data_IF_173293591488
#
_entry.id   IF_173293591488
#
_cell.length_a   1.000
_cell.length_b   1.000
_cell.length_c   1.000
_cell.angle_alpha   90.00
_cell.angle_beta   90.00
_cell.angle_gamma   90.00
#
_symmetry.space_group_name_H-M   'P 1'
#
loop_
_entity.id
_entity.type
_entity.pdbx_description
1 polymer ?
#
# COMPACT_ATOMS: atom_id res chain seq x y z
N UNK A 1 -15.16 43.84 38.18
CA UNK A 1 -14.36 42.66 37.58
C UNK A 1 -14.97 41.35 37.00
N UNK A 2 -16.21 41.44 37.83
CA UNK A 2 -17.11 40.04 37.83
C UNK A 2 -17.71 39.57 35.65
N UNK A 3 -17.81 41.09 35.48
CA UNK A 3 -18.69 41.28 34.09
C UNK A 3 -17.37 41.10 33.20
N UNK A 4 -16.09 41.44 33.53
CA UNK A 4 -14.90 41.47 32.35
C UNK A 4 -14.62 40.11 32.51
N UNK A 5 -14.50 39.10 33.51
CA UNK A 5 -14.55 37.79 33.33
C UNK A 5 -15.51 37.26 32.82
N UNK A 6 -17.27 37.64 32.71
CA UNK A 6 -17.86 36.68 31.92
C UNK A 6 -17.91 37.24 30.53
N UNK A 7 -17.85 38.08 29.86
CA UNK A 7 -17.37 38.42 29.00
C UNK A 7 -16.17 37.54 27.85
N UNK A 8 -15.07 37.71 28.86
CA UNK A 8 -13.72 36.39 28.32
C UNK A 8 -14.65 35.14 28.29
N UNK A 9 -15.20 34.35 29.35
CA UNK A 9 -15.69 33.32 28.80
C UNK A 9 -17.00 33.03 27.62
N UNK A 10 -17.48 34.61 27.15
CA UNK A 10 -18.08 34.46 26.08
C UNK A 10 -17.01 34.11 24.74
N UNK A 11 -16.26 35.36 25.06
CA UNK A 11 -15.36 35.25 24.00
C UNK A 11 -14.53 33.83 23.58
N UNK A 12 -14.26 33.05 24.56
CA UNK A 12 -13.93 31.87 24.31
C UNK A 12 -14.38 30.51 24.05
N UNK A 13 -15.78 30.71 24.20
CA UNK A 13 -16.78 30.00 24.06
C UNK A 13 -17.12 30.47 22.49
N UNK A 14 -17.23 31.50 21.86
CA UNK A 14 -17.32 31.74 20.35
C UNK A 14 -16.73 31.49 19.78
N UNK A 15 -15.15 31.12 20.22
CA UNK A 15 -13.77 31.25 19.44
C UNK A 15 -13.85 29.69 19.45
N UNK A 16 -13.70 28.68 20.09
CA UNK A 16 -14.45 27.52 20.29
C UNK A 16 -15.46 26.80 18.84
N UNK A 17 -16.90 27.29 19.52
CA UNK A 17 -17.42 26.84 18.53
C UNK A 17 -17.31 27.11 16.56
N UNK A 18 -16.59 28.61 16.25
CA UNK A 18 -16.05 29.14 15.30
C UNK A 18 -14.83 28.18 14.85
N UNK A 19 -14.12 27.80 15.63
CA UNK A 19 -12.66 26.88 14.90
C UNK A 19 -13.58 25.49 14.86
N UNK A 20 -14.66 24.59 15.34
CA UNK A 20 -15.54 23.78 14.98
C UNK A 20 -16.29 23.93 13.94
N UNK A 21 -16.84 25.09 13.87
CA UNK A 21 -17.31 24.92 12.59
C UNK A 21 -16.34 24.85 11.43
N UNK A 22 -15.57 25.92 11.41
CA UNK A 22 -14.03 26.00 10.16
C UNK A 22 -13.57 24.44 9.75
N UNK A 23 -13.34 23.87 10.88
CA UNK A 23 -13.22 22.40 10.59
C UNK A 23 -14.19 21.38 10.12
N UNK A 24 -15.34 21.23 10.48
CA UNK A 24 -16.36 20.95 9.91
C UNK A 24 -16.71 21.17 8.37
N UNK A 25 -16.30 22.61 8.50
CA UNK A 25 -16.84 22.75 6.80
C UNK A 25 -15.23 22.66 5.69
N UNK A 26 -14.00 22.27 6.14
CA UNK A 26 -13.37 21.73 6.28
C UNK A 26 -13.00 20.57 5.55
N UNK A 27 -13.54 19.68 6.27
CA UNK A 27 -13.69 18.04 6.23
C UNK A 27 -14.99 17.82 5.14
N UNK A 28 -15.56 18.55 5.41
CA UNK A 28 -16.99 18.91 4.46
C UNK A 28 -16.70 19.43 2.94
N UNK A 29 -15.33 19.56 2.56
CA UNK A 29 -15.39 20.37 1.21
C UNK A 29 -14.32 18.93 0.62
N UNK A 30 -13.49 18.56 1.79
CA UNK A 30 -12.76 17.75 1.39
C UNK A 30 -13.38 16.28 0.83
N UNK A 31 -14.63 16.06 1.42
CA UNK A 31 -15.42 14.82 1.45
C UNK A 31 -16.52 15.28 -0.10
N UNK A 32 -16.48 16.43 -0.22
CA UNK A 32 -17.44 16.66 -1.62
C UNK A 32 -16.50 16.53 -2.73
N UNK A 33 -15.18 17.23 -2.48
CA UNK A 33 -14.31 17.06 -3.72
C UNK A 33 -13.91 15.28 -4.12
N UNK A 34 -13.49 14.88 -2.96
CA UNK A 34 -13.52 13.40 -3.46
C UNK A 34 -14.27 12.65 -3.96
N UNK A 35 -15.71 12.83 -3.33
CA UNK A 35 -17.22 12.67 -3.99
C UNK A 35 -17.19 13.02 -5.70
N UNK A 36 -16.53 14.68 -5.66
CA UNK A 36 -17.05 14.31 -7.06
C UNK A 36 -15.60 14.16 -8.11
N UNK A 37 -14.51 14.08 -7.58
CA UNK A 37 -13.37 14.12 -8.45
C UNK A 37 -12.86 12.11 -7.99
N UNK A 38 -13.61 11.52 -7.78
CA UNK A 38 -13.14 10.35 -6.93
C UNK A 38 -12.34 8.88 -8.17
N UNK A 39 -11.23 8.37 -7.93
CA UNK A 39 -10.78 7.19 -8.51
C UNK A 39 -10.15 6.31 -7.66
N UNK A 40 -10.66 4.98 -8.13
CA UNK A 40 -9.97 3.66 -7.53
C UNK A 40 -8.71 3.54 -7.82
N UNK A 41 -7.81 3.15 -7.08
CA UNK A 41 -6.54 2.39 -7.50
C UNK A 41 -6.34 1.52 -5.85
N UNK A 42 -5.28 0.46 -6.01
CA UNK A 42 -5.31 -0.03 -4.99
C UNK A 42 -4.15 0.42 -3.89
N UNK A 43 -4.19 0.06 -2.56
CA UNK A 43 -3.25 0.94 -1.21
C UNK A 43 -2.68 -0.22 -0.59
N UNK A 44 -1.78 -0.30 -0.33
CA UNK A 44 -0.66 -1.14 0.45
C UNK A 44 -0.72 -0.83 2.21
N UNK A 45 -1.41 -1.74 2.93
CA UNK A 45 -1.11 -1.11 4.28
C UNK A 45 0.38 -1.15 4.75
N UNK A 46 0.79 -0.24 5.31
CA UNK A 46 1.74 0.19 6.17
C UNK A 46 2.46 -0.28 7.42
N UNK A 47 1.04 0.43 8.40
CA UNK A 47 0.69 0.44 9.49
C UNK A 47 -0.68 0.45 10.25
N UNK A 48 -1.12 -0.17 11.44
CA UNK A 48 -2.18 -0.17 12.06
C UNK A 48 -1.94 0.06 13.76
N UNK A 49 -2.65 0.51 13.78
CA UNK A 49 -3.20 0.75 15.28
C UNK A 49 -4.73 0.75 15.70
N UNK A 50 -5.06 -0.18 16.48
CA UNK A 50 -6.46 -0.40 16.96
C UNK A 50 -6.83 0.27 18.63
N UNK A 51 -6.95 1.44 18.75
CA UNK A 51 -7.23 2.50 19.74
C UNK A 51 -8.56 3.46 19.74
N UNK A 52 -9.32 3.04 21.08
CA UNK A 52 -10.30 4.09 21.15
C UNK A 52 -10.34 5.42 20.85
N UNK A 53 -9.42 5.98 20.58
CA UNK A 53 -8.85 7.32 20.97
C UNK A 53 -8.13 8.02 19.82
N UNK A 54 -7.41 7.53 19.30
CA UNK A 54 -6.12 7.48 18.30
C UNK A 54 -5.72 6.54 17.20
N UNK A 55 -6.76 5.21 17.33
CA UNK A 55 -6.90 4.49 16.06
C UNK A 55 -6.45 4.94 14.37
N UNK A 56 -5.69 3.90 13.58
CA UNK A 56 -5.05 4.61 13.13
C UNK A 56 -4.66 3.10 11.98
N UNK A 57 -4.81 3.42 10.22
CA UNK A 57 -4.42 2.56 9.58
C UNK A 57 -3.81 3.52 8.68
N UNK A 58 -2.57 3.27 8.62
CA UNK A 58 -1.40 3.61 7.81
C UNK A 58 -1.37 2.98 6.29
N UNK A 59 -1.49 3.40 5.39
CA UNK A 59 -1.65 3.15 3.60
C UNK A 59 -0.60 3.50 2.63
N UNK A 60 0.41 3.13 1.74
CA UNK A 60 0.78 3.39 0.44
C UNK A 60 0.07 3.37 -0.84
N UNK A 61 0.33 3.91 -1.71
CA UNK A 61 -0.37 3.49 -3.10
C UNK A 61 0.41 4.47 -3.62
N UNK A 62 0.13 4.05 -5.35
CA UNK A 62 0.71 4.55 -6.28
C UNK A 62 0.27 5.11 -7.21
N UNK A 63 -0.42 6.31 -7.75
CA UNK A 63 -1.20 7.18 -8.50
C UNK A 63 -0.07 7.97 -9.58
N UNK A 64 -0.38 8.15 -11.65
CA UNK A 64 0.29 8.26 -12.20
C UNK A 64 1.79 8.38 -11.73
N UNK A 65 2.57 7.04 -11.70
CA UNK A 65 4.42 6.56 -10.78
C UNK A 65 4.75 7.81 -10.06
N UNK A 66 3.93 8.25 -9.43
CA UNK A 66 3.94 8.78 -7.58
C UNK A 66 3.73 8.08 -6.92
N UNK A 67 4.22 8.42 -5.66
CA UNK A 67 4.06 7.55 -4.43
C UNK A 67 3.23 8.02 -3.10
N UNK A 68 2.67 7.74 -2.77
CA UNK A 68 1.93 8.45 -1.50
C UNK A 68 1.50 7.62 -0.68
N UNK A 69 1.94 8.43 0.54
CA UNK A 69 2.12 7.71 1.97
C UNK A 69 0.71 8.42 2.82
N UNK A 70 -0.30 8.10 3.28
CA UNK A 70 -1.05 8.74 4.16
C UNK A 70 -1.41 7.53 5.56
N UNK A 71 -2.67 8.18 5.94
CA UNK A 71 -3.56 7.34 7.25
C UNK A 71 -5.39 7.55 6.98
N UNK A 72 -5.90 7.02 7.23
CA UNK A 72 -7.26 6.78 7.95
C UNK A 72 -7.58 6.72 9.42
N UNK A 73 -8.21 7.01 9.83
CA UNK A 73 -8.81 6.65 10.89
C UNK A 73 -9.15 5.22 11.23
N UNK A 74 -8.85 4.66 12.22
CA UNK A 74 -9.06 3.15 12.10
C UNK A 74 -11.05 2.91 12.48
N UNK A 75 -11.63 3.81 12.90
CA UNK A 75 -12.96 3.64 12.69
C UNK A 75 -14.24 4.10 11.52
N UNK A 76 -15.47 3.40 11.90
CA UNK A 76 -15.98 3.94 10.48
C UNK A 76 -16.92 5.38 10.57
N UNK A 77 -16.31 6.08 11.36
CA UNK A 77 -17.30 7.39 12.05
C UNK A 77 -17.45 8.24 10.83
N UNK A 78 -17.44 9.90 11.62
CA UNK A 78 -17.54 10.84 10.63
C UNK A 78 -16.07 11.66 9.87
N UNK A 79 -15.77 11.90 8.99
CA UNK A 79 -16.37 11.62 7.79
C UNK A 79 -16.14 10.09 7.33
N UNK A 80 -17.50 9.91 6.77
CA UNK A 80 -17.59 8.28 6.11
C UNK A 80 -16.60 7.30 5.89
N UNK A 81 -15.96 5.97 7.03
CA UNK A 81 -15.30 5.40 6.24
C UNK A 81 -15.64 4.03 6.07
N UNK A 82 -15.05 3.23 5.07
CA UNK A 82 -15.70 1.74 4.90
C UNK A 82 -14.63 0.98 5.82
N UNK A 83 -15.14 0.30 6.76
CA UNK A 83 -14.28 -0.55 7.84
C UNK A 83 -15.55 -2.03 8.05
N UNK A 84 -15.11 -2.99 7.06
CA UNK A 84 -15.77 -4.60 7.43
C UNK A 84 -15.02 -5.54 7.97
N UNK A 85 -14.03 -5.00 8.57
CA UNK A 85 -12.95 -5.70 8.87
C UNK A 85 -12.09 -5.03 9.61
N UNK A 86 -10.72 -6.08 10.17
CA UNK A 86 -9.87 -5.22 10.57
C UNK A 86 -8.52 -5.25 9.29
N UNK A 87 -7.90 -4.38 9.21
CA UNK A 87 -6.88 -3.98 8.56
C UNK A 87 -5.97 -4.90 8.55
N UNK A 88 -4.92 -5.55 7.48
CA UNK A 88 -4.01 -6.25 7.94
C UNK A 88 -2.35 -5.64 7.42
N UNK A 89 -1.56 -5.31 8.08
CA UNK A 89 -0.33 -4.95 7.71
C UNK A 89 0.25 -5.79 7.23
N UNK A 90 0.63 -5.29 5.64
CA UNK A 90 1.37 -5.72 4.27
C UNK A 90 0.09 -5.82 3.72
N UNK A 91 -0.77 -5.66 3.53
CA UNK A 91 -2.08 -6.22 2.91
C UNK A 91 -2.30 -5.44 1.77
N UNK A 92 -3.48 -5.76 0.74
CA UNK A 92 -3.61 -4.93 -0.51
C UNK A 92 -5.29 -4.15 -0.06
N UNK A 93 -5.87 -3.39 -0.04
CA UNK A 93 -6.93 -3.19 0.08
C UNK A 93 -7.16 -1.83 -1.16
N UNK A 94 -8.45 -1.57 -1.78
CA UNK A 94 -9.00 -0.25 -3.00
C UNK A 94 -8.93 0.98 -1.92
N UNK A 95 -8.40 2.42 -2.89
CA UNK A 95 -8.27 3.07 -2.42
C UNK A 95 -8.53 3.95 -3.06
N UNK A 96 -10.03 5.09 -2.54
CA UNK A 96 -10.53 6.17 -3.03
C UNK A 96 -9.64 7.18 -3.34
N UNK A 97 -9.54 7.73 -4.21
CA UNK A 97 -8.73 9.23 -4.13
C UNK A 97 -8.91 9.97 -4.72
N UNK A 98 -9.15 11.67 -4.62
CA UNK A 98 -9.24 12.62 -5.10
C UNK A 98 -8.51 12.65 -6.03
N UNK A 99 -8.62 12.62 -7.77
CA UNK A 99 -8.16 12.93 -8.67
C UNK A 99 -7.02 14.38 -8.28
N UNK A 100 -7.92 15.53 -7.94
CA UNK A 100 -7.01 16.46 -8.12
C UNK A 100 -6.08 17.03 -6.66
N UNK A 101 -6.28 16.04 -5.65
CA UNK A 101 -5.71 15.94 -4.94
C UNK A 101 -5.58 14.78 -3.82
N UNK A 102 -4.55 13.84 -4.61
CA UNK A 102 -4.52 12.51 -4.13
C UNK A 102 -4.37 12.15 -2.74
N UNK A 103 -3.79 12.96 -1.92
CA UNK A 103 -3.75 12.92 -0.41
C UNK A 103 -5.13 12.95 0.28
N UNK A 104 -6.20 13.74 -0.49
CA UNK A 104 -6.92 13.39 -0.08
C UNK A 104 -7.94 12.38 -0.48
N UNK A 105 -7.90 11.47 0.13
CA UNK A 105 -7.90 9.73 -0.12
C UNK A 105 -8.33 8.90 1.03
N UNK A 106 -9.30 8.07 0.65
CA UNK A 106 -9.75 7.20 1.97
C UNK A 106 -9.50 4.95 1.85
N UNK A 107 -8.72 4.92 2.34
CA UNK A 107 -8.42 2.97 2.32
C UNK A 107 -10.13 2.32 2.29
N UNK A 108 -10.36 1.27 1.78
CA UNK A 108 -11.10 0.54 2.07
C UNK A 108 -11.15 -0.80 2.50
N UNK A 109 -11.45 -0.64 3.98
CA UNK A 109 -11.46 -1.86 4.59
C UNK A 109 -12.01 -3.16 4.59
N UNK A 110 -12.36 -3.91 3.33
CA UNK A 110 -13.04 -5.12 2.97
C UNK A 110 -12.65 -6.10 4.23
N UNK A 111 -13.69 -7.19 4.25
CA UNK A 111 -13.55 -8.08 5.34
C UNK A 111 -12.32 -9.44 4.56
N UNK A 112 -11.77 -9.58 3.55
CA UNK A 112 -10.90 -9.95 3.20
C UNK A 112 -9.78 -8.97 2.29
N UNK A 113 -8.40 -9.06 2.10
CA UNK A 113 -7.72 -8.53 1.47
C UNK A 113 -7.60 -8.66 -0.21
N UNK A 114 -7.09 -8.04 -0.83
CA UNK A 114 -6.96 -8.20 -2.06
C UNK A 114 -5.49 -8.96 -2.30
N UNK A 115 -5.64 -10.05 -2.54
CA UNK A 115 -4.48 -11.43 -3.18
C UNK A 115 -3.70 -11.05 -3.90
N UNK A 116 -2.58 -10.94 -3.35
CA UNK A 116 -1.10 -10.81 -4.36
C UNK A 116 -1.56 -11.42 -5.55
N UNK A 117 -1.74 -12.55 -6.01
CA UNK A 117 -2.12 -13.49 -6.88
C UNK A 117 -3.12 -12.64 -8.11
N UNK A 118 -4.45 -11.70 -7.37
CA UNK A 118 -5.50 -10.74 -8.24
C UNK A 118 -4.19 -9.85 -8.77
N UNK A 119 -3.39 -8.92 -7.73
CA UNK A 119 -2.65 -8.33 -8.34
C UNK A 119 -1.90 -8.55 -9.46
N UNK A 120 -1.22 -9.48 -9.75
CA UNK A 120 -0.32 -10.28 -10.68
C UNK A 120 -1.22 -10.85 -11.80
N UNK A 121 -2.14 -11.23 -11.77
CA UNK A 121 -3.45 -11.95 -13.24
C UNK A 121 -3.79 -10.74 -13.42
N UNK A 122 -3.12 -9.39 -12.88
CA UNK A 122 -4.23 -8.08 -14.03
C UNK A 122 -2.75 -7.68 -13.90
N UNK A 123 -1.32 -7.87 -14.35
CA UNK A 123 -0.45 -7.46 -14.27
C UNK A 123 0.05 -7.29 -15.29
N UNK A 124 1.17 -6.46 -15.45
CA UNK A 124 1.90 -6.24 -16.67
C UNK A 124 2.93 -6.80 -17.05
N UNK A 125 3.39 -7.35 -18.45
CA UNK A 125 4.33 -8.05 -18.69
C UNK A 125 6.09 -6.61 -18.91
N UNK A 126 6.95 -7.63 -18.56
CA UNK A 126 8.07 -6.41 -18.30
C UNK A 126 8.88 -7.40 -18.49
N UNK A 127 10.07 -6.88 -19.26
CA UNK A 127 11.11 -7.37 -19.43
C UNK A 127 12.51 -6.95 -18.46
N UNK A 128 13.11 -8.07 -18.00
CA UNK A 128 13.36 -8.38 -16.62
C UNK A 128 15.06 -8.50 -16.97
N UNK A 129 16.34 -7.95 -16.61
CA UNK A 129 17.53 -8.40 -16.53
C UNK A 129 18.12 -9.09 -15.24
N UNK A 130 18.56 -10.41 -15.57
CA UNK A 130 19.19 -10.34 -14.21
C UNK A 130 20.71 -10.05 -14.17
N UNK A 131 20.75 -9.40 -13.48
CA UNK A 131 22.20 -8.72 -13.24
C UNK A 131 23.20 -9.42 -12.87
N UNK A 132 23.15 -10.35 -11.71
CA UNK A 132 23.50 -11.41 -11.00
C UNK A 132 22.86 -12.55 -10.58
N UNK A 133 23.55 -13.58 -10.77
CA UNK A 133 22.91 -15.17 -10.28
C UNK A 133 24.18 -15.16 -8.89
N UNK A 134 23.57 -16.11 -7.83
CA UNK A 134 24.67 -16.78 -6.48
C UNK A 134 24.12 -18.10 -6.39
N UNK A 135 24.90 -19.34 -6.48
CA UNK A 135 24.19 -20.39 -5.96
C UNK A 135 24.05 -20.32 -4.59
N UNK A 136 23.25 -21.22 -3.34
CA UNK A 136 23.36 -20.71 -2.26
C UNK A 136 23.32 -21.80 -1.38
N UNK A 137 22.78 -23.14 -2.42
CA UNK A 137 23.07 -24.08 -1.73
C UNK A 137 22.86 -25.52 -3.50
N UNK A 138 23.07 -26.68 -3.18
CA UNK A 138 22.57 -27.59 -4.27
C UNK A 138 21.31 -27.57 -5.25
N UNK A 139 20.72 -26.85 -4.35
CA UNK A 139 19.40 -26.48 -4.59
C UNK A 139 18.81 -25.30 -4.74
N UNK A 140 19.53 -24.38 -4.64
CA UNK A 140 19.03 -22.78 -4.56
C UNK A 140 19.77 -21.43 -5.13
N UNK A 141 19.22 -21.38 -5.83
CA UNK A 141 20.36 -19.70 -6.37
C UNK A 141 19.14 -18.50 -6.16
N UNK A 142 19.98 -17.53 -5.95
CA UNK A 142 19.58 -16.29 -5.22
C UNK A 142 19.91 -15.49 -7.19
N UNK A 143 18.72 -15.05 -7.40
CA UNK A 143 18.95 -13.92 -8.63
C UNK A 143 18.91 -12.53 -8.05
N UNK A 144 19.55 -11.57 -9.21
CA UNK A 144 19.29 -10.13 -8.54
C UNK A 144 18.89 -9.88 -10.06
N UNK A 145 17.71 -9.60 -9.95
CA UNK A 145 16.98 -8.58 -10.94
C UNK A 145 16.64 -6.82 -11.26
N UNK A 146 17.39 -6.47 -12.34
CA UNK A 146 16.48 -5.42 -12.59
C UNK A 146 15.03 -4.91 -13.82
N UNK A 147 14.74 -4.05 -13.40
CA UNK A 147 14.05 -3.88 -14.65
C UNK A 147 13.42 -2.40 -14.57
N UNK A 148 13.00 -2.00 -15.72
CA UNK A 148 12.34 -0.46 -15.83
C UNK A 148 10.88 -0.64 -16.09
N UNK A 149 9.54 -0.12 -15.06
CA UNK A 149 8.77 0.32 -15.57
C UNK A 149 8.55 2.26 -14.76
N UNK A 150 7.36 2.38 -15.76
CA UNK A 150 7.13 4.08 -16.07
C UNK A 150 8.54 5.00 -15.91
N UNK A 151 9.45 4.39 -16.44
CA UNK A 151 11.02 5.45 -16.47
C UNK A 151 11.62 5.32 -15.15
N UNK A 152 10.75 4.19 -13.97
CA UNK A 152 11.74 4.18 -12.78
C UNK A 152 12.46 2.55 -12.88
N UNK A 153 13.74 2.93 -12.41
CA UNK A 153 14.16 1.28 -11.98
C UNK A 153 13.72 0.87 -10.90
N UNK A 154 13.66 -0.76 -10.90
CA UNK A 154 13.71 -1.19 -9.84
C UNK A 154 14.45 -2.50 -9.87
N UNK A 155 14.68 -2.92 -8.26
CA UNK A 155 15.79 -4.06 -8.27
C UNK A 155 15.18 -4.73 -6.94
N UNK A 156 15.20 -6.34 -7.20
CA UNK A 156 15.29 -7.23 -6.20
C UNK A 156 15.47 -8.16 -5.96
N UNK A 157 15.66 -8.90 -5.21
CA UNK A 157 16.26 -9.96 -4.70
C UNK A 157 15.30 -11.35 -4.90
N UNK A 158 15.33 -11.97 -5.63
CA UNK A 158 14.66 -13.60 -5.05
C UNK A 158 15.10 -14.86 -5.23
N UNK A 159 14.79 -15.82 -4.00
CA UNK A 159 15.75 -17.08 -4.10
C UNK A 159 14.56 -18.16 -4.94
N UNK A 160 15.18 -19.25 -5.62
CA UNK A 160 14.59 -20.00 -6.18
C UNK A 160 15.37 -21.54 -6.47
N UNK A 161 14.78 -22.51 -6.40
CA UNK A 161 15.00 -23.71 -6.84
C UNK A 161 16.07 -23.65 -8.65
N UNK A 162 16.96 -24.49 -8.35
CA UNK A 162 17.44 -24.96 -9.67
C UNK A 162 16.75 -24.62 -10.98
N UNK A 163 15.61 -25.96 -10.56
CA UNK A 163 15.05 -26.58 -11.91
C UNK A 163 14.04 -24.82 -12.52
N UNK A 164 13.75 -24.23 -11.42
CA UNK A 164 12.83 -23.02 -11.90
C UNK A 164 13.59 -22.35 -12.11
N UNK A 165 14.55 -22.25 -12.29
CA UNK A 165 14.74 -21.06 -13.06
C UNK A 165 14.66 -20.29 -14.56
N UNK A 166 13.78 -19.11 -14.50
CA UNK A 166 13.86 -18.58 -15.91
C UNK A 166 14.36 -18.31 -16.91
N UNK A 167 15.99 -18.62 -16.82
CA UNK A 167 16.71 -18.57 -17.59
C UNK A 167 17.56 -19.38 -17.75
N UNK A 168 17.45 -20.79 -17.29
CA UNK A 168 17.85 -21.61 -17.38
C UNK A 168 18.65 -22.38 -16.23
N UNK A 169 19.98 -22.09 -16.62
CA UNK A 169 20.93 -22.82 -15.63
C UNK A 169 21.52 -21.94 -14.72
N UNK A 170 21.59 -21.57 -13.30
CA UNK A 170 22.58 -20.59 -12.53
C UNK A 170 23.91 -20.17 -13.50
N UNK A 171 24.57 -20.40 -14.34
CA UNK A 171 25.50 -20.04 -14.63
C UNK A 171 25.46 -19.10 -15.57
N UNK A 172 24.48 -19.43 -16.27
CA UNK A 172 23.79 -19.20 -17.87
C UNK A 172 23.10 -17.69 -17.21
N UNK A 173 22.89 -17.75 -16.36
CA UNK A 173 21.55 -16.81 -15.85
C UNK A 173 22.01 -14.87 -15.92
N UNK A 174 23.13 -14.91 -15.63
CA UNK A 174 23.84 -13.64 -15.49
C UNK A 174 23.43 -12.84 -16.91
N UNK A 175 23.38 -11.78 -17.18
CA UNK A 175 23.11 -11.03 -18.30
C UNK A 175 21.60 -11.26 -19.14
N UNK A 176 20.88 -12.08 -18.55
CA UNK A 176 20.03 -12.83 -19.46
C UNK A 176 18.48 -11.84 -18.86
N UNK A 177 17.92 -11.52 -20.48
CA UNK A 177 16.94 -11.05 -19.65
C UNK A 177 15.53 -12.17 -19.69
N UNK A 178 14.59 -11.92 -18.95
CA UNK A 178 13.62 -13.06 -18.29
C UNK A 178 12.01 -12.07 -18.64
N UNK A 179 11.23 -12.50 -18.91
CA UNK A 179 9.73 -12.01 -18.83
C UNK A 179 9.51 -12.41 -17.09
N UNK A 180 8.72 -11.19 -16.67
CA UNK A 180 8.65 -11.03 -15.73
C UNK A 180 6.97 -10.34 -15.11
N UNK A 181 6.09 -10.80 -14.73
CA UNK A 181 4.87 -10.06 -14.47
C UNK A 181 4.98 -8.86 -12.62
N UNK A 182 4.67 -8.03 -13.06
CA UNK A 182 4.35 -7.32 -12.18
C UNK A 182 3.15 -6.32 -12.05
N UNK A 183 2.77 -6.14 -10.84
CA UNK A 183 1.57 -5.21 -10.42
C UNK A 183 1.72 -4.32 -10.77
N UNK A 184 0.88 -3.40 -11.38
CA UNK A 184 0.77 -2.27 -11.81
C UNK A 184 0.50 -1.21 -10.83
N UNK A 185 0.11 -1.62 -9.99
CA UNK A 185 -0.34 -1.04 -8.18
C UNK A 185 1.25 -1.06 -7.67
N UNK A 186 2.21 -1.62 -7.56
CA UNK A 186 3.25 -2.08 -6.46
C UNK A 186 4.07 -2.65 -7.58
N UNK A 187 4.96 -1.85 -8.25
CA UNK A 187 5.76 -2.36 -9.20
C UNK A 187 6.89 -3.24 -8.34
N UNK A 188 7.50 -3.45 -7.30
CA UNK A 188 8.07 -3.81 -6.71
C UNK A 188 7.00 -5.63 -6.27
N UNK A 189 6.04 -5.48 -6.41
CA UNK A 189 5.43 -6.75 -6.51
C UNK A 189 5.40 -7.31 -8.32
N UNK A 190 6.45 -8.74 -8.01
CA UNK A 190 6.50 -9.72 -9.39
C UNK A 190 5.82 -11.06 -9.03
N UNK A 191 5.58 -12.02 -10.01
CA UNK A 191 5.71 -13.39 -10.02
C UNK A 191 6.83 -13.83 -9.31
N UNK A 192 8.03 -13.71 -10.01
CA UNK A 192 9.22 -14.10 -9.14
C UNK A 192 9.57 -13.79 -8.03
N UNK A 193 8.77 -12.49 -7.46
CA UNK A 193 9.04 -12.42 -6.06
C UNK A 193 8.41 -13.36 -4.72
N UNK A 194 7.07 -13.44 -5.57
CA UNK A 194 5.66 -14.36 -4.81
C UNK A 194 6.19 -15.44 -5.17
N UNK A 195 7.30 -16.45 -6.44
CA UNK A 195 7.44 -17.66 -5.95
C UNK A 195 8.99 -17.41 -5.21
N UNK A 196 9.27 -16.95 -4.63
CA UNK A 196 10.65 -17.38 -4.03
C UNK A 196 10.36 -18.17 -2.85
N UNK A 197 11.82 -18.75 -2.64
CA UNK A 197 11.51 -19.24 -1.46
C UNK A 197 11.39 -18.82 -0.16
N UNK A 198 11.58 -18.12 0.05
CA UNK A 198 11.94 -17.00 1.09
C UNK A 198 10.44 -16.43 1.99
N UNK A 199 9.75 -16.42 0.84
CA UNK A 199 8.39 -15.96 1.40
C UNK A 199 7.10 -17.16 1.08
N UNK A 200 7.18 -18.12 0.26
CA UNK A 200 6.72 -19.53 0.47
C UNK A 200 6.83 -20.23 2.09
N UNK A 201 8.78 -20.18 2.75
CA UNK A 201 8.42 -20.36 3.69
C UNK A 201 8.18 -19.52 4.70
N UNK A 202 7.97 -18.27 4.66
CA UNK A 202 7.25 -17.52 5.90
C UNK A 202 5.42 -18.01 5.71
N UNK A 203 5.20 -17.94 4.59
CA UNK A 203 3.56 -18.15 4.37
C UNK A 203 3.70 -18.88 5.28
N UNK A 204 3.72 -20.31 4.73
CA UNK A 204 3.93 -21.71 5.24
C UNK A 204 3.94 -21.83 7.09
N UNK A 205 5.19 -20.65 7.14
CA UNK A 205 5.32 -20.60 9.30
C UNK A 205 3.78 -20.04 9.63
N UNK A 206 3.55 -18.68 9.41
CA UNK A 206 2.53 -17.85 9.22
C UNK A 206 1.30 -18.97 10.05
N UNK A 207 0.59 -19.49 8.87
CA UNK A 207 -0.02 -21.26 8.60
C UNK A 207 -0.25 -22.13 9.97
N UNK A 208 1.18 -22.06 10.22
CA UNK A 208 1.63 -23.25 11.36
C UNK A 208 1.36 -22.71 12.83
N UNK A 209 0.85 -21.37 12.72
CA UNK A 209 0.58 -20.63 14.45
C UNK A 209 -0.72 -20.69 14.48
N UNK A 210 -0.93 -21.23 15.82
CA UNK A 210 -2.18 -21.51 16.02
C UNK A 210 -3.03 -20.00 16.53
#
# INVERSE_FOLDING_TARGET
MEQLKKNQKAIIISLFFTLIALLSFYTWRKEASLNSNRKITIGRVTDVNYSIKNGYISYEFYVDGKHYDTSDPDDAGWPKYFRQGKAVKNQFYPVEYDLTDPYNSKIKITQMPISLKTLLENGTKVKGLVEKSSPVSDSYVDLYISYTFLKRQFKFRTRLHKDSLPCGTADSCPQKEIDLVISDYFPDVSDLYYSSYDRIAREKAKRRKP
#
